data_IF_866150313686
#
_entry.id   IF_866150313686
#
_cell.length_a   1.000
_cell.length_b   1.000
_cell.length_c   1.000
_cell.angle_alpha   90.00
_cell.angle_beta   90.00
_cell.angle_gamma   90.00
#
_symmetry.space_group_name_H-M   'P 1'
#
loop_
_entity.id
_entity.type
_entity.pdbx_description
1 polymer ?
#
# COMPACT_ATOMS: atom_id res chain seq x y z
N UNK A 1 8.55 -4.42 -9.00
CA UNK A 1 7.43 -4.04 -8.29
C UNK A 1 8.58 -3.00 -7.08
N UNK A 2 7.70 -1.88 -6.82
CA UNK A 2 9.17 -1.02 -5.96
C UNK A 2 8.38 -1.37 -4.49
N UNK A 3 7.23 -1.53 -4.24
CA UNK A 3 6.97 -1.79 -2.69
C UNK A 3 6.91 -3.74 -2.70
N UNK A 4 7.05 -4.19 -1.13
CA UNK A 4 6.49 -5.33 -1.09
C UNK A 4 5.93 -5.00 0.15
N UNK A 5 4.89 -6.12 0.49
CA UNK A 5 4.12 -6.06 1.88
C UNK A 5 4.24 -7.63 2.45
N UNK A 6 4.74 -7.45 3.87
CA UNK A 6 4.94 -9.29 4.25
C UNK A 6 3.96 -9.49 5.15
N UNK A 7 2.91 -10.10 5.07
CA UNK A 7 1.63 -10.02 5.71
C UNK A 7 1.37 -11.69 6.62
N UNK A 8 0.89 -11.64 7.93
CA UNK A 8 0.24 -12.59 8.16
C UNK A 8 -0.61 -12.44 8.74
N UNK A 9 -1.94 -13.04 8.33
CA UNK A 9 -3.46 -12.92 8.67
C UNK A 9 -3.93 -14.16 9.17
N UNK A 10 -4.47 -14.71 10.33
CA UNK A 10 -5.17 -15.94 10.87
C UNK A 10 -6.26 -15.44 11.22
N UNK A 11 -7.32 -16.32 11.01
CA UNK A 11 -8.50 -16.32 12.00
C UNK A 11 -8.33 -17.33 12.65
N UNK A 12 -9.33 -17.73 13.85
CA UNK A 12 -9.41 -18.66 15.25
C UNK A 12 -10.96 -18.71 14.98
N UNK A 13 -11.50 -20.00 15.38
CA UNK A 13 -12.81 -20.64 15.82
C UNK A 13 -13.29 -20.16 16.52
N UNK A 14 -12.43 -19.56 17.32
CA UNK A 14 -12.64 -18.80 19.09
C UNK A 14 -12.60 -17.58 19.32
N UNK A 15 -13.91 -17.05 18.02
CA UNK A 15 -13.86 -15.79 17.19
C UNK A 15 -12.94 -14.53 17.68
N UNK A 16 -11.94 -15.21 17.39
CA UNK A 16 -10.74 -13.91 17.64
C UNK A 16 -9.52 -14.27 16.17
N UNK A 17 -8.93 -13.21 15.93
CA UNK A 17 -8.03 -13.59 14.50
C UNK A 17 -7.02 -12.20 14.74
N UNK A 18 -5.53 -12.34 14.05
CA UNK A 18 -4.51 -11.61 13.85
C UNK A 18 -4.36 -10.65 12.54
N UNK A 19 -3.96 -9.94 12.31
CA UNK A 19 -3.25 -9.19 11.21
C UNK A 19 -2.23 -8.60 11.68
N UNK A 20 -0.94 -8.97 11.26
CA UNK A 20 0.67 -8.13 11.24
C UNK A 20 0.86 -7.95 9.40
N UNK A 21 0.95 -6.68 9.25
CA UNK A 21 0.96 -6.47 7.81
C UNK A 21 2.56 -5.64 7.93
N UNK A 22 3.34 -5.60 7.36
CA UNK A 22 5.19 -4.75 7.12
C UNK A 22 5.20 -4.29 6.31
N UNK A 23 5.29 -3.20 5.48
CA UNK A 23 5.38 -2.48 4.35
C UNK A 23 6.76 -2.44 4.20
N UNK A 24 7.38 -2.61 3.08
CA UNK A 24 8.75 -2.52 2.95
C UNK A 24 9.16 -1.98 1.36
N UNK A 25 10.55 -1.07 1.19
CA UNK A 25 10.67 -0.87 0.08
C UNK A 25 11.62 -1.53 -0.96
N UNK A 26 11.22 -2.01 -1.73
CA UNK A 26 12.77 -2.81 -2.34
C UNK A 26 14.10 -2.24 -2.81
N UNK A 27 14.82 -2.61 -2.48
CA UNK A 27 16.39 -1.48 -2.69
C UNK A 27 16.74 -0.84 -3.72
N UNK A 28 15.98 -1.32 -5.13
CA UNK A 28 16.36 -0.68 -6.47
C UNK A 28 15.88 0.58 -6.51
N UNK A 29 15.36 0.94 -5.54
CA UNK A 29 14.48 2.23 -5.97
C UNK A 29 15.01 3.32 -4.56
N UNK A 30 15.91 4.54 -5.31
CA UNK A 30 16.34 5.88 -4.79
C UNK A 30 15.06 6.64 -3.88
N UNK A 31 14.19 6.55 -4.83
CA UNK A 31 13.42 7.68 -4.40
C UNK A 31 12.42 7.20 -3.08
N UNK A 32 11.58 8.34 -2.76
CA UNK A 32 10.33 8.33 -1.30
C UNK A 32 9.50 7.44 -2.55
N UNK A 33 8.96 6.97 -1.80
CA UNK A 33 7.23 6.44 -1.83
C UNK A 33 6.25 7.82 -0.96
N UNK A 34 5.53 7.82 -1.92
CA UNK A 34 4.24 9.09 -1.06
C UNK A 34 3.13 8.28 -0.86
N UNK A 35 1.87 8.48 -0.72
CA UNK A 35 0.84 8.44 -0.56
C UNK A 35 0.51 7.22 -0.52
N UNK A 36 1.10 6.32 0.20
CA UNK A 36 1.28 4.58 0.47
C UNK A 36 0.08 4.54 1.50
N UNK A 37 -0.58 3.80 0.09
CA UNK A 37 -2.09 3.41 1.37
C UNK A 37 -2.77 1.41 0.99
N UNK A 38 -2.97 0.85 2.27
CA UNK A 38 -3.61 -0.59 2.34
C UNK A 38 -4.65 -0.55 2.36
N UNK A 39 -5.52 -1.18 1.19
CA UNK A 39 -7.25 -0.96 1.52
C UNK A 39 -6.75 -2.65 1.65
N UNK A 40 -7.95 -3.38 2.73
CA UNK A 40 -8.01 -4.85 2.87
C UNK A 40 -9.71 -4.80 2.89
N UNK A 41 -10.30 -5.94 1.88
CA UNK A 41 -12.04 -5.76 2.35
C UNK A 41 -11.92 -7.29 3.21
N UNK A 42 -12.26 -6.83 4.57
CA UNK A 42 -12.85 -7.93 5.58
C UNK A 42 -13.94 -9.11 5.08
N UNK A 43 -13.68 -10.25 5.39
CA UNK A 43 -14.67 -11.33 5.49
C UNK A 43 -15.84 -10.63 6.22
N UNK A 44 -16.72 -10.77 5.99
CA UNK A 44 -18.29 -10.95 6.38
C UNK A 44 -18.43 -11.03 8.22
N UNK A 45 -17.61 -12.28 8.52
CA UNK A 45 -17.56 -12.45 9.93
C UNK A 45 -16.77 -11.70 11.30
N UNK A 46 -16.14 -10.79 10.36
CA UNK A 46 -15.24 -9.49 11.06
C UNK A 46 -15.96 -8.70 11.40
N UNK A 47 -16.35 -8.21 12.57
CA UNK A 47 -17.00 -6.85 13.43
C UNK A 47 -16.10 -6.07 13.68
N UNK A 48 -14.98 -5.95 14.23
CA UNK A 48 -13.98 -4.94 14.05
C UNK A 48 -11.99 -5.47 14.21
N UNK A 49 -12.01 -4.38 13.99
CA UNK A 49 -10.17 -4.74 14.17
C UNK A 49 -9.37 -3.17 15.13
N UNK A 50 -9.30 -4.57 15.96
CA UNK A 50 -7.93 -3.56 17.19
C UNK A 50 -6.56 -3.83 16.51
N UNK A 51 -6.08 -2.92 16.13
CA UNK A 51 -5.00 -2.14 15.43
C UNK A 51 -4.23 -1.84 15.64
N UNK A 52 -2.77 -1.96 16.09
CA UNK A 52 -1.50 -0.82 16.32
C UNK A 52 -1.04 -0.38 15.22
N UNK A 53 -1.04 0.78 14.34
CA UNK A 53 0.00 0.98 13.28
C UNK A 53 1.48 1.72 14.28
N UNK A 54 2.81 1.41 13.65
CA UNK A 54 3.85 1.86 13.84
C UNK A 54 4.16 3.33 12.98
N UNK A 55 3.16 3.74 12.05
CA UNK A 55 2.98 4.73 11.04
C UNK A 55 2.03 4.95 10.67
N UNK A 56 1.76 6.16 10.65
CA UNK A 56 0.01 7.18 9.72
C UNK A 56 -0.86 6.64 11.01
N UNK A 57 -2.15 6.04 10.04
CA UNK A 57 -3.79 6.20 10.73
C UNK A 57 -4.07 4.72 9.97
N UNK A 58 -4.57 4.16 10.90
CA UNK A 58 -5.45 2.72 9.75
C UNK A 58 -7.27 3.06 10.30
N UNK A 59 -8.25 3.14 9.65
CA UNK A 59 -9.54 3.11 10.06
C UNK A 59 -9.91 1.52 9.04
N UNK A 60 -11.39 1.62 9.66
CA UNK A 60 -12.23 0.07 9.41
C UNK A 60 -13.81 0.59 9.33
N UNK A 61 -14.32 0.51 8.13
CA UNK A 61 -15.42 1.17 8.05
C UNK A 61 -16.62 -0.77 8.37
N UNK A 62 -16.88 -0.78 9.61
CA UNK A 62 -17.57 -2.06 10.11
C UNK A 62 -18.94 -2.59 9.45
N UNK A 63 -19.54 -1.57 8.21
CA UNK A 63 -20.76 -2.28 7.51
C UNK A 63 -20.10 -2.37 5.96
N UNK A 64 -18.72 -1.62 5.45
CA UNK A 64 -17.99 -1.93 4.31
C UNK A 64 -17.36 -2.95 4.62
N UNK A 65 -17.12 -3.70 5.59
CA UNK A 65 -15.84 -4.29 5.78
C UNK A 65 -14.67 -4.17 5.56
N UNK A 66 -14.02 -2.84 5.37
CA UNK A 66 -13.05 -2.29 4.58
C UNK A 66 -12.21 -1.92 5.67
N UNK A 67 -10.77 -2.44 5.99
CA UNK A 67 -9.65 -1.50 6.59
C UNK A 67 -8.87 -0.93 5.23
N UNK A 68 -8.75 0.09 6.07
CA UNK A 68 -7.81 1.17 5.42
C UNK A 68 -6.78 1.89 6.18
N UNK A 69 -5.83 1.24 5.65
CA UNK A 69 -3.95 1.92 6.27
C UNK A 69 -3.47 2.66 5.37
N UNK A 70 -3.78 4.29 6.13
CA UNK A 70 -2.84 4.94 5.18
C UNK A 70 -1.49 5.34 6.07
N UNK A 71 -0.34 4.59 5.49
CA UNK A 71 0.83 4.59 5.88
C UNK A 71 1.71 6.25 5.55
N UNK A 72 1.37 6.70 4.75
CA UNK A 72 1.97 8.08 4.05
C UNK A 72 3.23 7.46 3.47
N UNK A 73 4.17 8.61 4.16
CA UNK A 73 5.62 8.75 3.09
C UNK A 73 6.89 7.55 3.40
N UNK A 74 7.07 6.47 2.73
CA UNK A 74 8.18 5.87 3.11
C UNK A 74 9.86 6.54 2.34
N UNK A 75 10.36 6.51 3.13
CA UNK A 75 11.59 7.63 3.19
C UNK A 75 12.55 6.78 1.98
N UNK A 76 13.31 7.40 1.12
CA UNK A 76 14.38 6.85 0.71
C UNK A 76 15.76 6.44 1.60
N UNK A 77 15.65 6.59 2.37
CA UNK A 77 17.40 6.29 3.58
C UNK A 77 17.38 4.72 3.65
N UNK A 78 18.73 4.23 4.23
CA UNK A 78 19.20 2.64 4.20
C UNK A 78 18.06 2.42 5.48
N UNK A 79 17.40 1.16 4.85
CA UNK A 79 16.45 0.57 5.86
C UNK A 79 17.41 0.32 7.12
N UNK A 80 18.29 0.70 7.46
CA UNK A 80 19.04 0.22 8.75
C UNK A 80 18.67 1.36 9.80
N UNK A 81 18.48 2.90 9.19
CA UNK A 81 18.11 3.99 9.98
C UNK A 81 16.46 4.23 9.76
N UNK A 82 16.01 3.34 9.74
CA UNK A 82 14.10 3.27 10.10
C UNK A 82 13.32 2.14 10.23
N UNK A 83 12.88 2.14 11.27
CA UNK A 83 11.68 0.63 10.90
C UNK A 83 10.92 0.89 10.15
N UNK A 84 10.64 -0.14 9.46
CA UNK A 84 9.64 -0.43 8.39
C UNK A 84 8.41 0.12 8.99
N UNK A 85 7.25 0.27 8.24
CA UNK A 85 6.32 0.25 9.08
C UNK A 85 5.08 -0.98 8.82
N UNK A 86 4.72 -1.02 9.95
CA UNK A 86 3.56 -1.87 10.56
C UNK A 86 2.55 -1.65 10.76
N UNK A 87 1.78 -2.31 10.96
CA UNK A 87 -0.28 -2.33 11.05
C UNK A 87 -0.14 -3.87 11.83
N UNK A 88 -0.13 -3.60 13.00
CA UNK A 88 -0.19 -5.30 13.28
C UNK A 88 -1.51 -5.25 15.05
N UNK A 89 -2.27 -5.93 15.17
CA UNK A 89 -3.21 -6.33 16.41
C UNK A 89 -4.21 -7.71 15.98
N UNK A 90 -5.30 -7.52 16.33
CA UNK A 90 -6.41 -8.61 16.87
C UNK A 90 -7.68 -7.90 15.82
N UNK A 91 -7.96 -9.17 14.81
CA UNK A 91 -9.33 -8.74 14.64
C UNK A 91 -10.08 -9.77 15.51
N UNK A 92 -11.42 -9.04 15.59
CA UNK A 92 -12.71 -9.38 16.77
C UNK A 92 -13.66 -10.35 15.41
N UNK A 93 -14.13 -11.36 15.38
CA UNK A 93 -14.79 -12.39 14.86
C UNK A 93 -16.24 -12.41 15.36
N UNK A 94 -17.17 -12.37 14.73
CA UNK A 94 -18.75 -12.90 15.41
C UNK A 94 -18.21 -14.34 15.70
N UNK A 95 -19.17 -14.34 16.81
CA UNK A 95 -19.49 -15.92 17.33
C UNK A 95 -20.14 -16.77 16.74
N UNK A 96 -19.59 -18.20 16.58
CA UNK A 96 -20.37 -19.27 15.91
C UNK A 96 -20.74 -18.89 14.26
N UNK A 97 -19.67 -17.62 14.02
CA UNK A 97 -19.98 -17.99 12.00
C UNK A 97 -18.65 -18.87 12.07
N UNK A 98 -19.13 -19.36 10.42
CA UNK A 98 -17.79 -19.76 10.09
C UNK A 98 -16.50 -19.32 9.60
N UNK A 99 -15.13 -19.91 10.03
CA UNK A 99 -14.10 -19.28 9.45
C UNK A 99 -14.21 -18.59 8.29
N UNK A 100 -13.58 -18.16 7.56
CA UNK A 100 -13.56 -17.60 6.36
C UNK A 100 -13.04 -18.69 5.40
N UNK A 101 -13.36 -18.91 4.64
CA UNK A 101 -12.84 -19.86 3.11
C UNK A 101 -11.15 -19.34 2.84
N UNK A 102 -10.91 -17.90 2.86
CA UNK A 102 -9.64 -17.67 2.26
C UNK A 102 -9.47 -16.01 3.05
N UNK A 103 -8.10 -16.03 2.78
CA UNK A 103 -7.61 -14.73 3.62
C UNK A 103 -8.15 -13.52 2.68
N UNK A 104 -8.05 -12.59 2.94
CA UNK A 104 -8.53 -10.82 2.00
C UNK A 104 -7.09 -10.54 1.34
N UNK A 105 -7.79 -9.92 0.24
CA UNK A 105 -6.68 -9.39 -0.60
C UNK A 105 -6.32 -7.80 -0.36
N UNK A 106 -4.93 -7.53 -0.07
CA UNK A 106 -4.54 -6.43 0.11
C UNK A 106 -4.56 -5.61 -1.23
N UNK A 107 -5.05 -4.60 -1.53
CA UNK A 107 -4.82 -3.37 -2.64
C UNK A 107 -3.86 -2.29 -1.85
N UNK A 108 -2.90 -1.99 -2.69
CA UNK A 108 -1.74 -1.45 -2.52
C UNK A 108 -1.61 -0.34 -3.09
N UNK A 109 -1.82 1.43 -2.92
CA UNK A 109 -1.55 2.60 -3.65
C UNK A 109 -0.88 3.59 -3.07
N UNK A 110 -0.23 3.87 -4.05
CA UNK A 110 1.28 4.58 -4.45
C UNK A 110 1.89 5.49 -4.79
N UNK A 111 2.11 6.10 -4.38
CA UNK A 111 2.71 7.57 -5.79
C UNK A 111 4.40 7.42 -5.51
N UNK A 112 5.34 7.72 -6.38
CA UNK A 112 6.87 7.61 -6.76
C UNK A 112 6.59 8.80 -7.67
N UNK A 113 7.67 9.69 -7.45
CA UNK A 113 8.01 11.29 -8.47
C UNK A 113 9.56 11.07 -9.20
N UNK A 114 9.34 11.46 -10.09
CA UNK A 114 10.86 11.29 -10.52
C UNK A 114 11.25 9.97 -10.95
N UNK A 115 10.15 8.66 -11.51
CA UNK A 115 10.40 7.63 -11.81
C UNK A 115 9.96 7.06 -12.86
N UNK A 116 9.95 6.16 -13.96
CA UNK A 116 9.32 5.45 -14.48
C UNK A 116 9.59 4.32 -14.52
N UNK A 117 8.85 3.32 -13.53
CA UNK A 117 8.96 1.90 -13.92
C UNK A 117 8.81 1.06 -14.64
N UNK A 118 8.43 1.11 -15.76
CA UNK A 118 8.09 1.00 -17.45
C UNK A 118 9.48 1.01 -18.23
N UNK A 119 10.83 1.46 -17.44
CA UNK A 119 12.07 2.08 -17.95
C UNK A 119 11.70 3.01 -19.59
N UNK A 120 10.87 3.61 -19.35
CA UNK A 120 10.31 4.63 -20.83
C UNK A 120 11.04 5.75 -20.30
N UNK A 121 11.82 6.31 -21.25
CA UNK A 121 13.08 7.90 -20.94
C UNK A 121 12.28 8.41 -22.57
N UNK A 122 11.19 9.25 -22.22
CA UNK A 122 11.62 10.61 -23.54
C UNK A 122 12.92 10.90 -23.72
N UNK A 123 12.88 10.76 -25.51
CA UNK A 123 14.58 11.03 -26.07
C UNK A 123 14.78 12.22 -26.27
N UNK A 124 13.88 13.20 -27.06
CA UNK A 124 13.75 14.58 -27.19
C UNK A 124 12.55 14.75 -27.81
N UNK A 125 12.54 15.84 -27.83
CA UNK A 125 10.97 16.48 -28.13
C UNK A 125 11.33 17.84 -29.30
N UNK A 126 10.59 17.85 -30.16
CA UNK A 126 10.57 18.86 -31.45
C UNK A 126 9.60 19.81 -31.05
N UNK A 127 10.11 20.94 -31.85
CA UNK A 127 8.46 21.89 -32.40
C UNK A 127 9.14 22.47 -33.55
N UNK A 128 8.06 22.79 -34.17
CA UNK A 128 8.39 23.45 -35.53
C UNK A 128 7.52 24.55 -35.72
N UNK A 129 7.60 25.19 -36.64
CA UNK A 129 6.75 26.53 -36.20
C UNK A 129 6.36 27.78 -35.40
N UNK A 130 7.60 27.90 -34.53
CA UNK A 130 7.86 28.99 -33.67
C UNK A 130 9.13 30.12 -33.71
N UNK A 131 9.07 31.05 -33.79
CA UNK A 131 10.71 32.26 -33.89
C UNK A 131 11.39 31.64 -32.13
N UNK A 132 10.51 31.32 -31.45
CA UNK A 132 11.16 31.91 -30.21
C UNK A 132 11.39 30.17 -29.44
N UNK A 133 12.33 30.30 -28.49
CA UNK A 133 12.62 29.02 -27.91
C UNK A 133 12.22 28.85 -26.92
N UNK A 134 11.08 27.76 -26.78
CA UNK A 134 10.61 26.98 -26.14
C UNK A 134 11.40 26.42 -25.12
N UNK A 135 10.52 26.51 -23.75
CA UNK A 135 11.40 26.10 -22.35
C UNK A 135 10.14 24.50 -22.79
N UNK A 136 11.26 23.55 -22.31
CA UNK A 136 10.90 21.84 -22.71
C UNK A 136 11.80 21.15 -21.46
N UNK A 137 10.57 20.86 -20.30
CA UNK A 137 10.37 20.01 -19.34
C UNK A 137 9.27 18.96 -19.36
N UNK A 138 10.29 17.79 -18.67
CA UNK A 138 9.65 16.18 -18.60
C UNK A 138 9.44 15.76 -16.91
N UNK A 139 8.21 15.68 -16.28
CA UNK A 139 8.24 14.92 -15.45
C UNK A 139 7.57 13.73 -15.76
N UNK A 140 8.61 12.84 -14.65
CA UNK A 140 7.93 10.92 -14.47
C UNK A 140 7.27 11.04 -13.25
N UNK A 141 6.03 10.36 -12.98
CA UNK A 141 5.84 10.01 -12.48
C UNK A 141 5.07 8.14 -12.25
N UNK A 142 5.57 7.66 -11.18
CA UNK A 142 4.71 6.36 -11.37
C UNK A 142 3.52 6.78 -10.21
N UNK A 143 1.79 6.20 -10.78
CA UNK A 143 0.97 5.89 -9.22
C UNK A 143 0.72 4.71 -9.89
N UNK A 144 -0.19 4.01 -8.45
CA UNK A 144 -0.43 3.28 -9.28
C UNK A 144 -1.76 3.29 -7.64
N UNK A 145 -3.10 3.42 -8.46
CA UNK A 145 -4.46 3.28 -7.80
C UNK A 145 -5.25 2.82 -8.18
N UNK A 146 -6.74 2.64 -7.62
CA UNK A 146 -7.71 2.16 -7.74
C UNK A 146 -7.80 0.23 -8.28
N UNK A 147 -7.27 -0.27 -7.41
CA UNK A 147 -7.31 -1.82 -6.87
C UNK A 147 -5.76 -2.55 -7.96
N UNK A 148 -4.95 -1.31 -8.82
CA UNK A 148 -4.70 -2.54 -10.06
C UNK A 148 -3.17 -3.16 -9.33
N UNK A 149 -2.49 -3.34 -8.51
CA UNK A 149 -1.82 -3.47 -7.46
C UNK A 149 -2.59 -4.65 -6.05
N UNK A 150 -2.44 -5.77 -6.02
CA UNK A 150 -3.16 -6.77 -5.18
C UNK A 150 -1.97 -7.71 -4.83
N UNK A 151 -2.30 -7.86 -3.43
CA UNK A 151 -1.28 -9.08 -2.62
C UNK A 151 -2.77 -9.61 -2.10
N UNK A 152 -2.39 -11.38 -2.44
CA UNK A 152 -3.37 -12.43 -2.07
C UNK A 152 -2.43 -12.61 -0.54
N UNK A 153 -2.69 -12.92 0.28
CA UNK A 153 -2.70 -13.33 1.34
C UNK A 153 -3.05 -14.37 2.24
#
# INVERSE_FOLDING_TARGET
>A
MPIYVKHSIYFRESGSGRLDLTVGRKQQIDKAIENVTIECVMPKCVINCVLTPSHGKYTFDPVKKTLVWNVGKIESKPQTAAPLPTLRGNIVLATGQPLPESNPILTVNFKINQIVISGLRLQHVEIHGEDYKPFKGVKYITTVKNGRFQIRT
#
